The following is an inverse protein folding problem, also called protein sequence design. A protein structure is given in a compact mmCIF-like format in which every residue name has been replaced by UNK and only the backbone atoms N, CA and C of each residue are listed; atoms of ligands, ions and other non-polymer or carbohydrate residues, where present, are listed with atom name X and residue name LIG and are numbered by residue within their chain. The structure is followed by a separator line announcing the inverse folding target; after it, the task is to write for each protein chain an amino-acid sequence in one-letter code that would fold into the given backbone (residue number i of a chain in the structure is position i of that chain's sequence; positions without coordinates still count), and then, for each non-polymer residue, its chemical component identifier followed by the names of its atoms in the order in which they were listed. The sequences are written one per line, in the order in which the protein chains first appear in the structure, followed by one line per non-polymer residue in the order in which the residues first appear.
data_IF_114472592011
#
_entry.id   IF_114472592011
#
_cell.length_a   1.000
_cell.length_b   1.000
_cell.length_c   1.000
_cell.angle_alpha   90.00
_cell.angle_beta   90.00
_cell.angle_gamma   90.00
#
_symmetry.space_group_name_H-M   'P 1'
#
loop_
_entity.id
_entity.type
_entity.pdbx_description
1 polymer ?
#
# COMPACT_ATOMS: atom_id res chain seq x y z
N UNK A 1 -10.18 23.66 -18.64
CA UNK A 1 -10.10 21.83 -18.22
C UNK A 1 -9.61 21.54 -17.49
N UNK A 2 -9.52 20.73 -15.87
CA UNK A 2 -9.37 20.05 -15.35
C UNK A 2 -7.88 19.05 -16.39
N UNK A 3 -7.13 18.91 -15.51
CA UNK A 3 -6.22 17.44 -16.43
C UNK A 3 -5.84 16.18 -15.39
N UNK A 4 -6.48 15.34 -15.43
CA UNK A 4 -5.73 13.42 -15.13
C UNK A 4 -4.88 13.19 -16.01
N UNK A 5 -4.41 11.89 -15.09
CA UNK A 5 -3.08 10.63 -15.41
C UNK A 5 -3.92 9.76 -15.87
N UNK A 6 -3.51 9.66 -16.86
CA UNK A 6 -3.96 8.10 -17.61
C UNK A 6 -3.23 7.59 -17.66
N UNK A 7 -3.15 5.52 -18.03
CA UNK A 7 -2.50 4.66 -19.18
C UNK A 7 -3.57 4.55 -20.43
N UNK A 8 -3.41 5.10 -21.12
CA UNK A 8 -4.18 5.10 -22.95
C UNK A 8 -3.65 3.52 -23.27
N UNK A 9 -2.80 2.97 -22.86
CA UNK A 9 -2.36 1.50 -23.25
C UNK A 9 -0.94 0.99 -22.32
N UNK A 10 -1.16 -0.53 -22.39
CA UNK A 10 0.13 -0.97 -21.71
C UNK A 10 1.56 0.24 -21.38
N UNK A 11 2.37 0.17 -20.58
CA UNK A 11 3.00 1.43 -20.34
C UNK A 11 3.15 2.48 -21.08
N UNK A 12 1.80 3.20 -21.16
CA UNK A 12 2.22 4.47 -21.59
C UNK A 12 0.80 5.14 -20.40
N UNK A 13 2.11 6.29 -20.27
CA UNK A 13 0.75 7.07 -19.25
C UNK A 13 1.09 8.57 -19.94
N UNK A 14 -0.16 9.51 -20.51
CA UNK A 14 -0.60 10.14 -20.81
C UNK A 14 -1.62 11.38 -19.36
N UNK A 15 -1.76 12.80 -20.26
CA UNK A 15 -2.71 13.57 -19.18
C UNK A 15 -3.47 13.29 -20.47
N UNK A 16 -4.58 13.16 -19.68
CA UNK A 16 -6.21 13.48 -20.21
C UNK A 16 -6.66 14.98 -19.97
N UNK A 17 -7.31 15.50 -20.89
CA UNK A 17 -8.61 17.02 -19.97
C UNK A 17 -9.96 15.90 -19.95
N UNK A 18 -10.46 16.51 -18.92
CA UNK A 18 -11.72 16.38 -18.96
C UNK A 18 -12.84 17.10 -18.29
N UNK A 19 -14.07 17.37 -18.04
CA UNK A 19 -15.14 17.90 -17.72
C UNK A 19 -15.42 17.64 -15.84
N UNK A 20 -15.56 18.84 -15.51
CA UNK A 20 -15.60 18.75 -13.48
C UNK A 20 -16.98 19.83 -13.32
N UNK A 21 -17.44 20.18 -14.60
CA UNK A 21 -18.58 21.03 -14.49
C UNK A 21 -19.73 20.33 -14.61
N UNK A 22 -20.10 19.83 -13.02
CA UNK A 22 -21.52 18.68 -12.57
C UNK A 22 -21.81 19.00 -11.66
N UNK A 23 -23.31 19.51 -11.69
CA UNK A 23 -24.04 20.34 -10.64
C UNK A 23 -24.06 19.35 -8.98
N UNK A 24 -23.75 19.53 -7.92
CA UNK A 24 -22.85 18.66 -7.25
C UNK A 24 -24.12 18.65 -6.11
N UNK A 25 -24.10 16.94 -5.72
CA UNK A 25 -25.46 16.54 -5.33
C UNK A 25 -25.35 17.22 -3.88
N UNK A 26 -26.67 16.59 -3.46
CA UNK A 26 -26.48 16.98 -1.79
C UNK A 26 -25.63 16.39 -0.71
N UNK A 27 -24.89 15.45 -1.06
CA UNK A 27 -24.02 14.21 -0.24
C UNK A 27 -22.75 14.71 -0.51
N UNK A 28 -22.43 15.30 -1.50
CA UNK A 28 -21.40 15.14 -2.29
C UNK A 28 -20.36 16.43 -2.01
N UNK A 29 -19.19 16.24 -1.84
CA UNK A 29 -18.00 17.82 -1.55
C UNK A 29 -17.48 17.20 -3.21
N UNK A 30 -17.17 18.97 -3.42
CA UNK A 30 -15.73 18.99 -4.58
C UNK A 30 -15.20 19.48 -3.70
N UNK A 31 -13.64 18.54 -4.72
CA UNK A 31 -11.95 18.85 -3.85
C UNK A 31 -11.20 19.56 -4.65
N UNK A 32 -10.20 20.22 -4.89
CA UNK A 32 -9.05 20.42 -5.47
C UNK A 32 -7.96 19.70 -5.32
N UNK A 33 -7.42 18.68 -5.59
CA UNK A 33 -6.30 18.08 -5.28
C UNK A 33 -4.85 18.91 -4.80
N UNK A 34 -4.25 18.55 -3.84
CA UNK A 34 -3.13 19.50 -3.49
C UNK A 34 -1.98 18.35 -3.92
N UNK A 35 -1.93 16.75 -3.31
CA UNK A 35 -1.60 15.59 -3.71
C UNK A 35 -2.19 14.65 -3.70
N UNK A 36 -1.35 13.53 -4.34
CA UNK A 36 -1.63 12.76 -4.65
C UNK A 36 -0.50 11.20 -4.70
N UNK A 37 -1.02 9.89 -4.92
CA UNK A 37 -0.18 8.81 -4.69
C UNK A 37 -0.62 7.62 -5.71
N UNK A 38 0.09 7.33 -6.52
CA UNK A 38 -0.23 6.25 -7.62
C UNK A 38 0.42 4.86 -6.23
N UNK A 39 -0.22 3.34 -7.02
CA UNK A 39 -0.28 2.01 -6.11
C UNK A 39 0.68 1.13 -6.52
N UNK A 40 1.91 0.99 -6.36
CA UNK A 40 3.15 -0.16 -7.09
C UNK A 40 2.80 -1.44 -7.34
N UNK A 41 1.71 -1.58 -6.60
CA UNK A 41 1.18 -3.28 -6.60
C UNK A 41 -0.05 -3.93 -7.56
N UNK A 42 -0.95 -3.85 -7.30
CA UNK A 42 -2.66 -3.75 -8.31
C UNK A 42 -2.11 -3.29 -9.68
N UNK A 43 -2.38 -2.19 -9.41
CA UNK A 43 -2.59 -1.51 -10.68
C UNK A 43 -0.90 -0.95 -11.29
N UNK A 44 -0.02 -1.23 -11.03
CA UNK A 44 1.39 -1.58 -11.61
C UNK A 44 1.22 -2.87 -12.64
N UNK A 45 0.41 -3.69 -12.07
CA UNK A 45 0.21 -4.97 -12.87
C UNK A 45 -0.94 -4.63 -14.00
N UNK A 46 -1.97 -4.07 -13.93
CA UNK A 46 -2.72 -3.52 -14.96
C UNK A 46 -1.99 -2.43 -16.08
N UNK A 47 -1.15 -1.66 -15.08
CA UNK A 47 -0.61 -0.45 -16.19
C UNK A 47 0.15 -1.31 -17.14
N UNK A 48 0.86 -2.37 -17.02
CA UNK A 48 1.78 -3.27 -17.52
C UNK A 48 1.42 -4.06 -18.67
N UNK A 49 0.00 -3.93 -18.69
CA UNK A 49 -1.06 -4.75 -19.10
C UNK A 49 -1.05 -6.32 -18.59
N UNK A 50 -0.45 -7.01 -17.90
CA UNK A 50 -0.18 -8.11 -17.38
C UNK A 50 -1.09 -8.26 -16.18
N UNK A 51 -2.61 -8.52 -16.08
CA UNK A 51 -3.63 -8.41 -15.67
C UNK A 51 -3.82 -9.96 -15.38
N UNK A 52 -3.52 -10.93 -13.99
CA UNK A 52 -3.65 -12.37 -14.03
C UNK A 52 -5.19 -12.59 -14.36
N UNK A 53 -5.95 -12.01 -14.16
CA UNK A 53 -7.59 -12.31 -14.69
C UNK A 53 -8.19 -12.52 -15.54
N UNK A 54 -6.81 -12.08 -16.90
CA UNK A 54 -7.37 -12.06 -17.73
C UNK A 54 -8.20 -13.18 -18.66
N UNK A 55 -7.90 -14.63 -18.01
CA UNK A 55 -8.35 -15.75 -18.72
C UNK A 55 -9.78 -16.08 -17.76
N UNK A 56 -10.01 -15.47 -16.80
CA UNK A 56 -10.44 -15.83 -14.90
C UNK A 56 -11.02 -14.51 -14.25
N UNK A 57 -12.16 -14.71 -14.18
CA UNK A 57 -13.01 -13.88 -13.20
C UNK A 57 -13.34 -14.03 -11.88
N UNK A 58 -13.08 -13.95 -10.93
CA UNK A 58 -13.89 -13.87 -9.60
C UNK A 58 -15.12 -13.89 -9.20
N UNK A 59 -16.20 -15.38 -9.21
CA UNK A 59 -16.89 -15.29 -9.27
C UNK A 59 -17.78 -15.08 -7.68
N UNK A 60 -18.22 -14.16 -6.94
CA UNK A 60 -18.23 -13.59 -5.31
C UNK A 60 -19.14 -14.15 -4.91
N UNK A 61 -20.44 -15.11 -5.66
CA UNK A 61 -21.61 -15.78 -5.30
C UNK A 61 -21.11 -17.24 -4.80
N UNK A 62 -20.19 -17.74 -5.88
CA UNK A 62 -19.59 -18.90 -5.45
C UNK A 62 -18.15 -19.13 -4.89
N UNK A 63 -17.81 -17.59 -4.66
CA UNK A 63 -16.38 -17.68 -3.75
C UNK A 63 -15.14 -18.58 -4.69
N UNK A 64 -15.23 -18.67 -6.37
CA UNK A 64 -13.63 -19.33 -7.03
C UNK A 64 -13.70 -18.28 -8.34
N UNK A 65 -12.09 -18.81 -8.66
CA UNK A 65 -12.27 -17.79 -10.45
C UNK A 65 -12.98 -19.40 -10.99
N UNK A 66 -13.66 -18.26 -12.15
CA UNK A 66 -14.20 -18.89 -13.36
C UNK A 66 -13.39 -18.78 -14.80
N UNK A 67 -13.66 -19.63 -15.49
CA UNK A 67 -12.89 -19.21 -17.23
C UNK A 67 -14.20 -17.86 -17.54
N UNK A 68 -13.61 -17.11 -17.98
CA UNK A 68 -14.21 -16.30 -18.79
C UNK A 68 -13.69 -15.90 -20.45
N UNK A 69 -14.90 -16.30 -20.91
CA UNK A 69 -14.84 -15.56 -22.63
C UNK A 69 -14.40 -13.69 -22.81
N UNK A 70 -15.07 -13.17 -21.95
CA UNK A 70 -15.25 -11.93 -21.98
C UNK A 70 -13.84 -10.99 -21.61
N UNK A 71 -12.63 -10.92 -22.67
CA UNK A 71 -11.37 -9.81 -22.33
C UNK A 71 -12.31 -8.21 -22.59
N UNK A 72 -12.13 -7.63 -21.38
CA UNK A 72 -12.15 -5.82 -21.53
C UNK A 72 -10.58 -5.64 -21.39
N UNK A 73 -10.51 -4.63 -22.09
CA UNK A 73 -9.04 -4.19 -21.40
C UNK A 73 -9.84 -2.94 -20.55
N UNK A 74 -8.73 -3.09 -19.71
CA UNK A 74 -8.38 -1.46 -18.39
C UNK A 74 -8.72 -0.42 -18.97
N UNK A 75 -7.84 -0.63 -20.43
CA UNK A 75 -7.85 0.59 -21.09
C UNK A 75 -8.67 1.58 -21.80
N UNK A 76 -8.86 2.89 -21.67
CA UNK A 76 -7.90 3.80 -21.10
C UNK A 76 -8.42 3.67 -19.59
N UNK A 77 -7.08 3.43 -18.76
CA UNK A 77 -7.37 3.33 -17.16
C UNK A 77 -6.80 4.78 -16.20
N UNK A 78 -7.49 5.38 -14.98
CA UNK A 78 -6.92 6.30 -14.46
C UNK A 78 -5.51 5.79 -13.62
N UNK A 79 -4.66 6.18 -13.64
CA UNK A 79 -3.54 6.33 -12.71
C UNK A 79 -3.74 7.08 -11.66
N UNK A 80 -3.44 6.43 -10.20
CA UNK A 80 -3.37 7.26 -8.68
C UNK A 80 -4.53 6.01 -7.82
N UNK A 81 -3.82 6.57 -6.97
CA UNK A 81 -5.00 5.80 -5.26
C UNK A 81 -5.42 6.35 -4.69
N UNK A 82 -4.80 7.40 -4.15
CA UNK A 82 -4.97 8.01 -3.08
C UNK A 82 -4.59 9.42 -3.30
N UNK A 83 -5.43 10.08 -3.15
CA UNK A 83 -5.31 11.72 -3.04
C UNK A 83 -5.33 12.44 -2.04
N UNK A 84 -4.56 13.65 -1.41
CA UNK A 84 -4.94 15.14 -0.33
C UNK A 84 -5.59 16.07 -1.45
N UNK A 85 -6.48 16.58 -0.68
CA UNK A 85 -7.20 17.62 -1.05
C UNK A 85 -7.74 18.78 -0.18
N UNK A 86 -8.13 19.60 -0.53
CA UNK A 86 -8.98 21.13 0.12
C UNK A 86 -10.11 21.33 -0.50
N UNK A 87 -11.34 20.98 0.20
CA UNK A 87 -12.89 21.04 -0.15
C UNK A 87 -12.82 22.18 -0.96
N UNK A 88 -13.65 22.88 -1.85
CA UNK A 88 -14.27 24.28 -2.86
C UNK A 88 -15.63 24.24 -2.74
N UNK A 89 -16.24 23.02 -2.66
CA UNK A 89 -17.64 23.25 -2.47
C UNK A 89 -18.05 21.88 -1.79
N UNK A 90 -19.97 22.64 -1.50
CA UNK A 90 -20.42 21.51 -0.73
C UNK A 90 -21.94 21.15 -1.09
N UNK A 91 -22.33 19.99 -1.52
CA UNK A 91 -23.65 19.66 -0.88
C UNK A 91 -24.51 19.84 0.13
N UNK A 92 -26.04 20.42 -0.09
CA UNK A 92 -26.60 20.79 0.88
C UNK A 92 -27.00 20.23 2.27
N UNK A 93 -26.34 18.69 1.96
CA UNK A 93 -26.88 17.74 3.26
C UNK A 93 -25.25 17.10 4.03
N UNK A 94 -24.26 18.20 3.16
CA UNK A 94 -22.67 17.91 4.43
C UNK A 94 -22.45 18.78 5.69
N UNK A 95 -22.65 17.90 6.34
CA UNK A 95 -22.66 18.77 7.91
C UNK A 95 -21.35 18.63 8.20
N UNK A 96 -20.13 17.71 8.14
CA UNK A 96 -19.56 17.59 8.90
C UNK A 96 -17.94 17.88 8.35
N UNK A 97 -18.60 18.69 7.14
CA UNK A 97 -16.95 19.36 6.71
C UNK A 97 -17.20 20.20 6.15
N UNK A 98 -16.20 21.42 6.02
CA UNK A 98 -16.19 23.23 5.61
C UNK A 98 -15.53 22.93 4.23
N UNK A 99 -15.87 23.81 3.71
CA UNK A 99 -15.00 24.91 2.26
C UNK A 99 -13.62 25.09 3.18
N UNK A 100 -12.45 24.55 2.28
CA UNK A 100 -11.44 25.17 2.68
C UNK A 100 -10.90 23.72 3.76
N UNK A 101 -11.59 22.91 4.12
CA UNK A 101 -10.76 21.80 5.12
C UNK A 101 -9.88 20.83 3.70
N UNK A 102 -9.23 20.21 4.75
CA UNK A 102 -8.06 19.16 4.10
C UNK A 102 -8.83 17.99 4.34
N UNK A 103 -9.07 16.63 3.29
CA UNK A 103 -9.58 15.54 3.21
C UNK A 103 -9.02 14.78 2.14
N UNK A 104 -8.46 13.62 2.44
CA UNK A 104 -8.12 12.28 1.70
C UNK A 104 -8.81 11.98 1.50
N UNK A 105 -8.57 10.73 0.23
CA UNK A 105 -9.99 10.16 -0.51
C UNK A 105 -8.92 9.33 -1.02
N UNK A 106 -10.00 7.90 -1.85
CA UNK A 106 -9.35 7.06 -2.98
C UNK A 106 -9.99 7.87 -3.95
N UNK A 107 -8.84 7.90 -5.05
CA UNK A 107 -9.00 8.34 -6.35
C UNK A 107 -7.28 8.56 -7.31
N UNK A 108 -7.90 8.79 -8.54
CA UNK A 108 -7.20 8.46 -9.69
C UNK A 108 -6.26 9.88 -9.08
N UNK A 109 -5.12 10.55 -9.58
CA UNK A 109 -4.02 11.59 -9.86
C UNK A 109 -4.89 12.48 -10.64
N UNK A 110 -6.07 13.47 -11.04
CA UNK A 110 -6.54 14.54 -11.28
C UNK A 110 -6.59 15.67 -10.05
N UNK A 111 -6.68 16.62 -11.12
CA UNK A 111 -6.91 17.98 -10.11
C UNK A 111 -8.21 18.44 -9.48
N UNK A 112 -9.07 17.53 -9.84
CA UNK A 112 -10.24 18.03 -8.92
C UNK A 112 -11.28 16.68 -8.83
N UNK A 113 -11.91 16.97 -7.75
CA UNK A 113 -12.85 15.26 -7.21
C UNK A 113 -13.96 15.57 -6.69
N UNK A 114 -14.70 14.74 -7.41
CA UNK A 114 -16.08 14.97 -6.73
C UNK A 114 -16.60 13.78 -6.05
N UNK A 115 -16.65 13.52 -4.95
CA UNK A 115 -16.99 12.15 -4.25
C UNK A 115 -18.22 12.61 -3.12
N UNK A 116 -18.62 11.60 -2.59
CA UNK A 116 -19.52 11.67 -1.41
C UNK A 116 -19.01 11.63 -0.32
N UNK A 117 -19.59 12.72 0.55
CA UNK A 117 -18.88 13.47 1.91
C UNK A 117 -18.16 11.89 3.05
N UNK A 118 -19.17 10.88 2.88
CA UNK A 118 -18.81 9.50 3.33
C UNK A 118 -17.55 8.92 2.86
N UNK A 119 -17.40 9.27 1.78
CA UNK A 119 -16.38 8.24 1.00
C UNK A 119 -14.60 9.26 1.00
N UNK A 120 -14.62 10.37 2.33
CA UNK A 120 -13.29 11.16 2.50
C UNK A 120 -13.30 11.32 3.88
N UNK A 121 -12.19 11.29 3.94
CA UNK A 121 -11.59 11.36 5.45
C UNK A 121 -10.72 12.53 6.02
N UNK A 122 -11.34 13.54 6.89
CA UNK A 122 -11.29 14.97 7.32
C UNK A 122 -10.05 14.77 7.84
N UNK A 123 -8.94 15.43 7.33
CA UNK A 123 -7.58 15.55 8.00
C UNK A 123 -7.42 16.58 9.07
N UNK A 124 -7.30 15.89 10.25
CA UNK A 124 -6.38 16.88 11.87
C UNK A 124 -5.66 17.85 11.34
N UNK A 125 -5.69 18.83 12.15
CA UNK A 125 -4.54 19.75 12.03
C UNK A 125 -3.37 19.51 12.10
N UNK A 126 -2.39 19.90 11.65
CA UNK A 126 -1.02 19.57 11.65
C UNK A 126 -0.89 18.23 10.78
N UNK A 127 -1.45 17.09 10.85
CA UNK A 127 -1.67 15.80 9.97
C UNK A 127 -0.78 16.34 8.24
N UNK A 128 0.74 15.36 8.59
CA UNK A 128 1.50 15.44 7.14
C UNK A 128 0.36 15.07 6.10
N UNK A 129 0.94 15.44 4.89
CA UNK A 129 -0.13 14.64 3.41
C UNK A 129 0.62 13.53 3.29
N UNK A 130 1.94 13.09 3.18
CA UNK A 130 2.07 11.80 3.13
C UNK A 130 1.63 10.73 3.91
N UNK A 131 1.43 11.27 4.98
CA UNK A 131 0.08 9.73 6.50
C UNK A 131 -0.61 9.88 5.57
N UNK A 132 -1.44 10.82 5.50
CA UNK A 132 -2.82 10.46 4.75
C UNK A 132 -2.67 9.69 3.26
N UNK A 133 -1.51 9.66 2.37
CA UNK A 133 -1.60 8.98 1.26
C UNK A 133 -0.82 7.46 1.66
N UNK A 134 -0.43 7.38 2.68
CA UNK A 134 0.05 5.97 3.39
C UNK A 134 -0.91 5.22 3.90
N UNK A 135 -2.09 5.78 3.83
CA UNK A 135 -3.58 5.18 4.25
C UNK A 135 -4.03 3.86 3.68
N UNK A 136 -4.33 4.08 2.26
CA UNK A 136 -4.24 2.16 1.68
C UNK A 136 -3.36 1.41 2.34
N UNK A 137 -2.08 1.57 2.33
CA UNK A 137 -1.08 0.35 2.49
C UNK A 137 -0.85 0.46 3.52
N UNK A 138 -1.20 1.16 5.05
CA UNK A 138 -1.63 1.15 6.33
C UNK A 138 -2.40 -0.34 6.83
N UNK A 139 -3.88 -0.52 5.83
CA UNK A 139 -4.71 -1.10 6.53
C UNK A 139 -3.88 -2.44 6.13
N UNK A 140 -3.80 -2.71 4.60
CA UNK A 140 -2.90 -4.07 4.64
C UNK A 140 -1.90 -4.60 5.72
N UNK A 141 -0.91 -3.39 5.57
CA UNK A 141 0.17 -3.70 7.08
C UNK A 141 -0.37 -4.31 8.47
N UNK A 142 -1.58 -3.28 8.63
CA UNK A 142 -2.38 -3.36 9.55
C UNK A 142 -3.13 -4.85 9.97
N UNK A 143 -3.88 -5.56 8.78
CA UNK A 143 -3.85 -6.96 8.55
C UNK A 143 -2.70 -7.69 8.75
N UNK A 144 -1.95 -7.79 7.95
CA UNK A 144 -0.71 -8.29 8.10
C UNK A 144 0.13 -8.80 10.13
N UNK A 145 0.13 -7.71 10.68
CA UNK A 145 0.23 -7.77 11.79
C UNK A 145 -0.84 -8.43 13.06
N UNK A 146 -1.98 -8.09 12.17
CA UNK A 146 -3.33 -8.99 12.98
C UNK A 146 -2.74 -10.41 12.87
N UNK A 147 -3.25 -10.46 11.58
CA UNK A 147 -2.89 -12.18 11.17
C UNK A 147 -1.88 -12.79 11.70
N UNK A 148 -0.68 -12.36 12.21
CA UNK A 148 0.78 -12.38 12.04
C UNK A 148 0.56 -12.92 13.64
N UNK A 149 -0.29 -12.49 14.95
CA UNK A 149 -0.50 -12.05 16.33
C UNK A 149 0.72 -11.57 17.16
N UNK A 150 1.45 -10.49 15.95
CA UNK A 150 2.36 -10.18 16.97
C UNK A 150 2.15 -9.49 18.34
N UNK A 151 2.62 -10.15 19.05
CA UNK A 151 2.32 -9.65 20.85
C UNK A 151 3.69 -8.64 21.13
N UNK A 152 3.99 -8.40 22.28
CA UNK A 152 4.73 -7.39 22.87
C UNK A 152 5.87 -8.48 23.57
N UNK A 153 6.99 -8.20 23.00
CA UNK A 153 8.02 -8.82 23.38
C UNK A 153 8.63 -9.81 22.33
N UNK A 154 7.37 -9.79 21.54
CA UNK A 154 7.49 -11.32 20.18
C UNK A 154 8.45 -10.38 19.15
N UNK A 155 10.04 -11.53 18.49
CA UNK A 155 10.48 -11.30 17.31
C UNK A 155 9.86 -11.29 16.21
N UNK A 156 9.94 -10.94 15.21
CA UNK A 156 9.25 -10.61 14.04
C UNK A 156 10.38 -10.11 12.78
N UNK A 157 10.18 -10.61 11.79
CA UNK A 157 10.49 -10.88 10.46
C UNK A 157 9.79 -10.24 9.22
N UNK A 158 10.16 -9.32 8.62
CA UNK A 158 9.01 -8.38 7.66
C UNK A 158 9.60 -8.55 6.06
N UNK A 159 8.85 -9.44 5.12
CA UNK A 159 10.08 -9.84 3.97
C UNK A 159 9.10 -8.80 2.60
N UNK A 160 9.86 -7.93 2.05
CA UNK A 160 8.92 -6.98 0.76
C UNK A 160 9.54 -5.97 2.09
N UNK A 161 10.24 -4.53 1.28
CA UNK A 161 10.36 -3.16 2.32
C UNK A 161 9.34 -2.29 1.20
N UNK A 162 8.62 -2.63 0.68
CA UNK A 162 7.34 -1.18 -0.38
C UNK A 162 7.11 -0.73 0.60
N UNK A 163 6.28 0.21 0.38
CA UNK A 163 5.16 0.94 1.46
C UNK A 163 4.26 0.18 1.97
N UNK A 164 3.49 -1.40 1.91
CA UNK A 164 3.09 -2.01 3.29
C UNK A 164 3.79 -2.10 4.00
N UNK A 165 5.34 -2.75 3.60
CA UNK A 165 6.26 -3.52 4.59
C UNK A 165 6.96 -2.94 5.58
N UNK A 166 7.41 -1.38 4.89
CA UNK A 166 7.63 -0.35 5.67
C UNK A 166 6.93 -0.09 6.78
N UNK A 167 5.44 0.34 6.64
CA UNK A 167 4.54 0.35 7.38
C UNK A 167 4.43 -0.46 8.33
N UNK A 168 4.58 -2.01 8.16
CA UNK A 168 4.54 -2.94 8.53
C UNK A 168 5.91 -3.20 10.04
N UNK A 169 6.78 -2.85 9.49
CA UNK A 169 7.87 -2.61 10.56
C UNK A 169 7.81 -1.35 11.28
N UNK A 170 7.33 -0.16 10.81
CA UNK A 170 6.97 1.04 11.80
C UNK A 170 5.95 0.29 13.47
N UNK A 171 4.77 0.03 12.42
CA UNK A 171 3.60 -0.48 13.44
C UNK A 171 4.25 -1.80 14.10
N UNK A 172 5.20 -2.93 13.59
CA UNK A 172 5.44 -3.69 14.84
C UNK A 172 6.36 -3.26 15.45
N UNK A 173 7.12 -2.06 15.80
CA UNK A 173 7.98 -1.94 16.64
C UNK A 173 7.33 -0.72 17.73
N UNK A 174 6.15 -0.22 16.83
CA UNK A 174 5.04 0.04 17.84
C UNK A 174 4.61 -0.18 18.65
N UNK A 175 3.99 -0.94 18.24
CA UNK A 175 3.27 -2.50 18.52
C UNK A 175 4.15 -3.13 19.89
N UNK A 176 5.41 -2.84 20.10
CA UNK A 176 6.18 -3.12 20.87
C UNK A 176 7.31 -4.79 20.79
N UNK A 177 7.18 -5.04 19.22
CA UNK A 177 7.82 -5.85 18.98
C UNK A 177 9.75 -5.91 19.77
N UNK A 178 10.13 -6.90 20.25
CA UNK A 178 11.79 -6.64 20.46
C UNK A 178 12.32 -6.53 19.59
N UNK A 179 12.47 -7.31 18.67
CA UNK A 179 13.30 -7.52 17.02
C UNK A 179 12.13 -7.57 16.21
N UNK A 180 12.92 -6.58 15.45
CA UNK A 180 12.23 -6.21 13.67
C UNK A 180 13.31 -6.62 13.10
N UNK A 181 13.13 -7.53 12.24
CA UNK A 181 14.02 -7.76 10.98
C UNK A 181 13.45 -7.51 9.61
N UNK A 182 14.17 -6.50 8.80
CA UNK A 182 13.46 -5.81 7.51
C UNK A 182 14.53 -6.89 6.39
N UNK A 183 13.82 -7.40 5.31
CA UNK A 183 14.06 -8.22 3.96
C UNK A 183 13.43 -8.06 3.07
N UNK A 184 14.73 -7.15 2.36
CA UNK A 184 14.34 -6.57 0.62
C UNK A 184 15.82 -6.49 0.02
N UNK A 185 15.70 -6.98 -1.51
CA UNK A 185 16.85 -6.48 -2.35
C UNK A 185 17.34 -4.79 -2.64
N UNK A 186 16.57 -3.98 -2.24
CA UNK A 186 16.69 -2.37 -2.42
C UNK A 186 17.18 -2.28 -1.38
N UNK A 187 18.67 -1.62 -1.15
CA UNK A 187 19.54 -0.51 -0.37
C UNK A 187 18.67 0.18 0.27
N UNK A 188 17.89 1.25 -0.28
CA UNK A 188 17.48 2.27 -0.30
C UNK A 188 16.01 2.10 0.99
N UNK A 189 15.30 0.43 0.04
CA UNK A 189 14.30 0.35 1.36
C UNK A 189 14.85 -0.41 2.98
N UNK A 190 15.63 -1.09 2.70
CA UNK A 190 16.27 -1.07 3.82
C UNK A 190 16.98 0.09 4.74
N UNK A 191 17.51 0.69 4.47
CA UNK A 191 17.86 2.08 5.02
C UNK A 191 16.69 2.97 5.52
N UNK A 192 15.61 2.93 4.70
CA UNK A 192 14.34 3.38 5.08
C UNK A 192 13.47 2.60 6.31
N UNK A 193 13.91 1.27 6.02
CA UNK A 193 13.52 0.55 7.09
C UNK A 193 14.29 0.73 8.55
N UNK A 194 15.66 0.57 8.81
CA UNK A 194 16.29 1.03 10.26
C UNK A 194 15.69 2.40 10.30
N UNK A 195 15.69 3.44 9.66
CA UNK A 195 14.66 4.75 9.96
C UNK A 195 13.58 4.49 10.75
N UNK A 196 12.94 3.42 10.55
CA UNK A 196 10.93 3.38 10.84
C UNK A 196 11.45 2.04 12.06
N UNK A 197 12.32 1.53 12.85
CA UNK A 197 12.62 1.14 13.83
C UNK A 197 12.85 -0.20 13.28
N UNK A 198 13.51 -0.54 11.95
CA UNK A 198 13.81 -2.43 11.95
C UNK A 198 15.13 -2.36 12.71
N UNK A 199 15.57 -3.25 13.32
CA UNK A 199 16.86 -3.71 14.42
C UNK A 199 17.90 -4.55 13.52
N UNK A 200 17.57 -4.69 12.49
CA UNK A 200 18.49 -5.64 11.30
C UNK A 200 17.93 -5.35 10.20
N UNK A 201 18.35 -5.48 9.06
CA UNK A 201 17.94 -5.56 7.85
C UNK A 201 19.16 -6.43 6.48
N UNK A 202 18.39 -7.38 6.22
CA UNK A 202 19.08 -8.26 4.81
C UNK A 202 18.63 -8.26 3.45
N UNK A 203 19.93 -8.58 2.90
CA UNK A 203 19.82 -8.42 1.48
C UNK A 203 19.62 -9.98 0.96
N UNK A 204 18.55 -9.93 0.56
CA UNK A 204 17.94 -11.67 0.25
C UNK A 204 19.12 -11.94 -0.97
N UNK A 205 19.92 -11.17 -1.76
CA UNK A 205 20.42 -11.34 -2.55
C UNK A 205 21.93 -11.51 -2.15
N UNK A 206 22.69 -11.12 -1.00
CA UNK A 206 23.93 -11.58 -0.53
C UNK A 206 23.97 -12.84 0.56
N UNK A 207 22.81 -13.22 1.38
CA UNK A 207 23.11 -14.05 2.45
C UNK A 207 21.71 -15.41 2.33
N UNK A 208 21.93 -16.13 2.81
CA UNK A 208 20.52 -17.06 3.40
C UNK A 208 19.69 -16.52 4.67
N UNK A 209 19.17 -15.74 3.94
CA UNK A 209 17.70 -14.55 5.33
C UNK A 209 17.45 -15.44 6.44
N UNK A 210 16.93 -16.60 5.75
CA UNK A 210 16.51 -17.29 6.67
C UNK A 210 17.61 -18.37 7.46
N UNK A 211 18.63 -19.12 7.84
CA UNK A 211 19.79 -19.23 8.52
C UNK A 211 20.32 -18.07 9.22
N UNK A 212 20.56 -16.08 8.51
CA UNK A 212 21.24 -15.12 9.12
C UNK A 212 20.06 -14.95 10.37
N UNK A 213 18.69 -15.23 10.25
CA UNK A 213 17.62 -14.66 11.06
C UNK A 213 17.71 -16.03 12.49
N UNK A 214 17.99 -16.90 11.94
CA UNK A 214 18.22 -17.95 13.25
C UNK A 214 19.35 -17.24 13.97
N UNK A 215 20.31 -17.16 13.23
CA UNK A 215 21.99 -16.90 13.90
C UNK A 215 21.79 -15.40 15.14
N UNK A 216 20.45 -14.78 14.47
CA UNK A 216 20.41 -13.58 15.24
C UNK A 216 19.91 -13.62 16.26
N UNK A 217 18.56 -14.59 16.36
CA UNK A 217 17.68 -14.95 17.51
C UNK A 217 18.13 -16.29 18.09
N UNK A 218 19.67 -16.84 18.39
CA UNK A 218 20.26 -17.57 19.43
C UNK A 218 19.35 -19.17 18.95
N UNK A 219 19.50 -19.44 17.26
CA UNK A 219 18.77 -20.41 16.34
C UNK A 219 17.32 -20.70 16.79
N UNK A 220 16.55 -19.97 17.44
CA UNK A 220 15.28 -20.20 17.52
C UNK A 220 14.82 -19.65 16.39
N UNK A 221 14.87 -18.49 15.73
CA UNK A 221 13.87 -17.87 14.36
C UNK A 221 13.42 -17.13 15.02
N UNK A 222 12.64 -16.00 14.42
CA UNK A 222 10.90 -15.55 14.57
C UNK A 222 9.53 -15.97 14.95
N UNK A 223 9.45 -15.11 15.97
CA UNK A 223 8.23 -16.21 16.52
C UNK A 223 6.73 -15.62 15.60
N UNK A 224 6.85 -14.57 14.53
CA UNK A 224 5.92 -14.39 13.69
C UNK A 224 6.38 -13.78 12.57
N UNK A 225 6.10 -14.06 11.22
CA UNK A 225 6.27 -13.59 9.88
C UNK A 225 5.26 -12.09 9.28
N UNK A 226 5.92 -11.26 8.73
CA UNK A 226 4.81 -10.58 7.81
C UNK A 226 5.63 -10.74 6.13
N UNK A 227 5.06 -11.53 5.06
CA UNK A 227 5.24 -11.12 4.10
C UNK A 227 4.31 -10.25 2.98
N UNK A 228 5.06 -9.74 2.65
CA UNK A 228 4.25 -8.65 1.58
C UNK A 228 4.98 -8.79 0.20
N UNK A 229 6.24 -9.30 0.29
CA UNK A 229 6.82 -9.40 -1.49
C UNK A 229 5.62 -9.98 -2.23
N UNK A 230 4.98 -10.96 -1.86
CA UNK A 230 4.65 -12.11 -2.75
C UNK A 230 5.13 -12.69 -3.59
N UNK A 231 6.62 -13.18 -3.39
CA UNK A 231 7.69 -14.16 -3.84
C UNK A 231 7.42 -16.06 -3.69
N UNK A 232 7.47 -16.67 -4.30
CA UNK A 232 7.84 -17.59 -3.62
C UNK A 232 9.34 -17.81 -2.96
N UNK A 233 10.56 -17.30 -3.35
CA UNK A 233 12.14 -16.79 -2.80
C UNK A 233 11.74 -16.79 -1.29
N UNK A 234 11.17 -15.47 -1.43
CA UNK A 234 11.06 -14.92 -0.29
C UNK A 234 9.91 -15.38 1.11
N UNK A 235 8.80 -15.55 0.51
CA UNK A 235 7.87 -17.58 1.13
C UNK A 235 8.71 -18.33 1.67
N UNK A 236 9.88 -18.77 0.86
CA UNK A 236 10.41 -20.05 1.42
C UNK A 236 11.61 -19.43 2.31
N UNK A 237 12.17 -18.29 2.12
CA UNK A 237 13.39 -17.47 3.71
C UNK A 237 12.35 -17.37 4.67
N UNK A 238 11.35 -17.02 4.02
CA UNK A 238 10.45 -16.42 6.06
C UNK A 238 9.74 -17.77 6.24
N UNK A 239 9.92 -19.19 5.81
CA UNK A 239 9.42 -19.86 6.26
C UNK A 239 10.66 -20.99 7.02
N UNK A 240 12.19 -20.49 6.48
CA UNK A 240 13.19 -20.84 6.73
C UNK A 240 13.50 -20.13 8.14
N UNK A 241 13.18 -18.82 8.31
CA UNK A 241 13.32 -17.80 9.29
C UNK A 241 12.66 -17.78 10.79
N UNK A 242 11.30 -18.85 10.56
CA UNK A 242 10.21 -18.81 11.22
C UNK A 242 10.41 -19.85 12.08
N UNK A 243 10.16 -19.27 13.82
CA UNK A 243 10.47 -20.76 14.57
C UNK A 243 9.52 -21.75 14.87
N UNK A 244 10.11 -22.52 15.44
CA UNK A 244 9.14 -23.64 15.61
C UNK A 244 7.35 -23.46 15.88
N UNK A 245 6.63 -23.85 15.51
CA UNK A 245 5.43 -23.50 15.68
C UNK A 245 4.92 -22.04 15.37
N UNK A 246 5.99 -21.03 14.66
CA UNK A 246 5.56 -19.78 14.33
C UNK A 246 4.50 -19.27 13.72
N UNK A 247 4.10 -18.26 13.38
CA UNK A 247 3.78 -17.78 12.31
C UNK A 247 3.87 -16.72 10.97
N UNK A 248 3.22 -17.12 9.67
CA UNK A 248 3.84 -16.41 8.68
C UNK A 248 2.46 -16.02 8.38
N UNK A 249 2.09 -14.60 8.18
CA UNK A 249 0.86 -13.87 7.58
C UNK A 249 1.31 -13.61 5.94
N UNK A 250 0.46 -14.15 5.31
CA UNK A 250 1.12 -14.06 3.89
C UNK A 250 0.12 -12.67 3.06
N UNK A 251 0.81 -11.85 2.96
CA UNK A 251 0.13 -10.50 2.77
C UNK A 251 0.42 -9.82 1.59
N UNK A 252 1.46 -10.24 0.43
CA UNK A 252 1.89 -10.14 -0.39
C UNK A 252 0.99 -10.91 -1.55
N UNK A 253 0.61 -10.27 -3.04
CA UNK A 253 -0.06 -11.28 -3.86
C UNK A 253 0.60 -12.19 -4.91
N UNK A 254 1.03 -13.51 -4.76
CA UNK A 254 1.51 -14.41 -5.38
C UNK A 254 1.20 -14.22 -6.99
N UNK A 255 1.27 -13.67 -7.80
CA UNK A 255 0.09 -14.20 -8.70
C UNK A 255 1.28 -15.03 -10.32
N UNK A 256 2.47 -14.85 -9.68
CA UNK A 256 3.70 -16.14 -10.54
C UNK A 256 3.64 -17.07 -10.32
N UNK A 257 3.11 -17.43 -9.83
CA UNK A 257 3.07 -19.26 -8.97
C UNK A 257 4.13 -19.17 -7.85
N UNK A 258 4.39 -20.60 -7.57
CA UNK A 258 5.51 -20.75 -6.40
C UNK A 258 6.20 -21.30 -6.51
N UNK A 259 6.91 -21.13 -7.74
CA UNK A 259 7.91 -22.43 -8.41
C UNK A 259 9.25 -22.12 -7.18
N UNK A 260 10.07 -22.77 -6.51
CA UNK A 260 10.64 -23.19 -5.83
C UNK A 260 10.48 -23.21 -4.49
N UNK A 261 9.77 -23.08 -3.96
CA UNK A 261 8.59 -23.38 -2.65
C UNK A 261 8.26 -24.84 -2.43
N UNK A 262 9.77 -25.06 -1.51
CA UNK A 262 10.03 -26.40 -0.70
C UNK A 262 9.31 -26.48 0.57
N UNK A 263 7.71 -27.12 0.39
CA UNK A 263 7.34 -26.97 1.62
C UNK A 263 7.50 -28.56 2.54
N UNK A 264 8.52 -29.74 2.00
CA UNK A 264 9.00 -30.70 2.31
C UNK A 264 10.06 -30.25 3.47
N UNK A 265 10.78 -29.29 3.48
CA UNK A 265 11.72 -28.63 4.06
C UNK A 265 11.18 -28.14 5.72
N UNK A 266 11.52 -27.04 5.92
CA UNK A 266 11.49 -26.00 7.36
C UNK A 266 10.04 -26.29 7.61
N UNK A 267 8.77 -26.08 6.73
CA UNK A 267 7.09 -26.00 7.07
C UNK A 267 6.94 -27.34 7.50
N UNK A 268 7.65 -28.53 6.90
CA UNK A 268 7.49 -30.11 7.64
C UNK A 268 7.87 -30.36 8.90
N UNK A 269 9.25 -29.84 9.35
CA UNK A 269 9.65 -30.00 10.39
C UNK A 269 9.87 -28.98 11.63
N UNK A 270 9.19 -27.75 11.26
CA UNK A 270 8.80 -26.99 12.31
C UNK A 270 7.59 -25.93 12.41
N UNK A 271 6.22 -27.06 11.48
CA UNK A 271 4.73 -26.51 11.72
C UNK A 271 4.50 -25.41 11.53
N UNK A 272 4.52 -24.58 10.74
CA UNK A 272 4.63 -22.68 11.09
C UNK A 272 3.11 -22.87 10.62
N UNK A 273 2.56 -22.02 11.03
CA UNK A 273 1.00 -21.90 10.57
C UNK A 273 0.93 -20.79 9.75
N UNK A 274 1.03 -20.62 8.01
CA UNK A 274 0.48 -20.37 6.83
C UNK A 274 -0.72 -19.30 6.79
N UNK A 275 -1.05 -18.23 7.17
CA UNK A 275 -2.36 -17.36 7.23
C UNK A 275 -2.19 -16.14 5.88
N UNK A 276 -3.08 -16.83 5.08
CA UNK A 276 -3.45 -15.88 3.93
C UNK A 276 -4.10 -14.59 4.78
N UNK A 277 -3.50 -13.33 4.01
CA UNK A 277 -4.15 -11.93 5.07
C UNK A 277 -4.49 -11.19 4.16
N UNK A 278 -5.55 -10.28 3.89
CA UNK A 278 -6.40 -9.35 3.12
C UNK A 278 -7.06 -8.33 3.80
N UNK A 279 -6.41 -7.12 3.81
CA UNK A 279 -7.37 -5.89 4.37
C UNK A 279 -8.59 -5.79 4.00
N UNK A 280 -9.44 -6.40 3.09
CA UNK A 280 -10.24 -6.25 2.18
C UNK A 280 -11.36 -7.33 1.86
N UNK A 281 -11.64 -8.53 2.79
CA UNK A 281 -12.38 -9.71 2.73
C UNK A 281 -13.08 -9.33 3.52
N UNK A 282 -13.79 -9.45 4.14
CA UNK A 282 -15.28 -9.66 5.19
C UNK A 282 -15.94 -10.83 5.00
N UNK A 283 -16.38 -10.92 6.48
CA UNK A 283 -15.78 -10.72 7.81
C UNK A 283 -14.33 -10.84 7.93
N UNK A 284 -13.88 -10.44 8.57
CA UNK A 284 -12.45 -10.36 9.07
C UNK A 284 -12.49 -11.54 10.11
N UNK A 285 -10.92 -12.14 10.43
CA UNK A 285 -11.50 -13.63 11.32
C UNK A 285 -11.69 -13.56 12.57
N UNK A 286 -11.37 -12.08 13.22
CA UNK A 286 -11.47 -11.36 14.56
C UNK A 286 -12.89 -10.69 14.43
N UNK A 287 -13.94 -10.98 13.60
CA UNK A 287 -15.44 -10.62 13.58
C UNK A 287 -16.04 -10.87 14.95
N UNK A 288 -16.94 -10.27 15.47
CA UNK A 288 -17.08 -9.11 15.83
C UNK A 288 -16.50 -7.94 16.12
N UNK A 289 -15.23 -8.03 16.61
CA UNK A 289 -14.11 -7.47 17.50
C UNK A 289 -13.72 -6.28 16.10
N UNK A 290 -13.31 -6.70 15.06
CA UNK A 290 -12.68 -6.30 14.31
C UNK A 290 -13.36 -6.13 12.82
N UNK A 291 -14.43 -4.76 12.80
CA UNK A 291 -14.42 -4.69 11.43
C UNK A 291 -13.95 -3.85 10.60
N UNK A 292 -14.13 -3.81 8.68
CA UNK A 292 -13.33 -3.13 8.04
C UNK A 292 -13.23 -1.78 8.91
N UNK A 293 -14.23 -0.71 9.13
CA UNK A 293 -14.24 0.53 9.96
C UNK A 293 -13.49 0.49 10.81
N UNK A 294 -13.38 -0.12 11.86
CA UNK A 294 -12.92 -0.14 12.81
C UNK A 294 -10.94 -0.36 12.49
N UNK A 295 -10.50 -1.49 11.45
CA UNK A 295 -9.25 -1.02 10.83
C UNK A 295 -8.96 0.00 10.52
N UNK A 296 -9.95 0.62 9.31
CA UNK A 296 -9.45 2.16 9.12
C UNK A 296 -9.56 3.04 9.90
N UNK A 297 -10.50 3.18 10.94
CA UNK A 297 -10.00 4.15 12.05
C UNK A 297 -8.57 4.24 12.83
N UNK A 298 -8.23 3.29 13.04
CA UNK A 298 -6.78 2.67 14.02
C UNK A 298 -5.80 3.17 12.90
N UNK A 299 -5.67 2.54 11.39
CA UNK A 299 -4.93 2.86 10.56
C UNK A 299 -4.69 4.28 10.67
N UNK A 300 -5.62 5.44 10.55
CA UNK A 300 -5.96 6.78 10.64
C UNK A 300 -5.57 7.54 11.66
N UNK A 301 -5.76 7.01 12.89
CA UNK A 301 -5.75 7.35 14.18
C UNK A 301 -3.86 7.26 14.23
N UNK A 302 -3.50 6.15 13.98
CA UNK A 302 -2.00 5.76 14.01
C UNK A 302 -1.25 7.11 12.99
N UNK A 303 -1.73 7.01 11.63
CA UNK A 303 -0.90 7.93 10.74
C UNK A 303 -1.07 9.22 11.31
N UNK A 304 -2.16 9.94 11.96
CA UNK A 304 -2.59 11.54 12.65
C UNK A 304 -1.79 11.23 13.53
N UNK A 305 -1.42 10.40 13.95
CA UNK A 305 -0.12 10.25 15.18
C UNK A 305 1.19 10.96 15.38
N UNK A 306 1.64 11.27 13.74
CA UNK A 306 2.59 11.26 13.70
C UNK A 306 3.69 10.79 14.17
N UNK A 307 3.44 9.39 14.50
CA UNK A 307 4.27 8.27 15.40
C UNK A 307 5.45 7.87 14.00
N UNK A 308 4.77 7.38 12.97
CA UNK A 308 5.45 7.35 12.00
C UNK A 308 5.51 8.64 10.67
N UNK A 309 6.79 8.43 10.49
CA UNK A 309 7.38 9.11 9.59
C UNK A 309 7.37 9.28 8.15
N UNK A 310 6.10 9.48 7.61
CA UNK A 310 5.47 8.69 6.20
C UNK A 310 6.56 9.80 5.17
N UNK A 311 7.16 10.36 5.30
CA UNK A 311 7.93 11.22 4.36
C UNK A 311 8.74 10.38 4.13
N UNK A 312 9.51 9.67 5.17
CA UNK A 312 10.57 8.73 4.08
C UNK A 312 9.83 7.62 3.46
N UNK A 313 8.36 7.19 3.49
CA UNK A 313 7.66 6.15 2.41
C UNK A 313 7.55 6.97 1.54
N UNK A 314 7.10 8.26 1.42
CA UNK A 314 6.25 8.72 0.02
C UNK A 314 7.61 9.38 -0.76
N UNK A 315 8.50 8.50 -1.03
CA UNK A 315 9.53 9.27 -1.73
C UNK A 315 9.68 8.75 -3.74
N UNK A 316 10.45 8.71 -4.45
CA UNK A 316 10.41 10.40 -4.54
C UNK A 316 9.19 11.30 -4.37
N UNK A 317 9.12 12.76 -4.13
CA UNK A 317 8.02 13.47 -4.50
C UNK A 317 8.55 14.19 -5.84
N UNK A 318 7.01 14.65 -6.87
CA UNK A 318 7.04 15.10 -8.27
C UNK A 318 6.31 16.25 -8.09
N UNK A 319 6.32 16.99 -9.33
CA UNK A 319 5.15 17.85 -9.57
C UNK A 319 4.32 16.73 -10.39
N UNK A 320 2.81 17.14 -10.76
CA UNK A 320 1.36 16.80 -11.33
C UNK A 320 2.21 17.15 -12.95
N UNK A 321 2.57 17.88 -13.18
CA UNK A 321 2.82 18.67 -14.35
C UNK A 321 4.07 17.61 -15.24
N UNK A 322 5.04 16.59 -14.34
CA UNK A 322 5.58 15.25 -14.98
C UNK A 322 5.38 14.36 -14.54
N UNK A 323 4.12 13.90 -13.96
CA UNK A 323 3.72 12.77 -13.31
C UNK A 323 3.25 11.68 -14.79
N UNK A 324 3.01 11.59 -15.61
CA UNK A 324 3.58 10.79 -16.92
C UNK A 324 4.66 10.37 -16.96
N UNK A 325 5.93 10.84 -16.87
CA UNK A 325 6.94 11.08 -16.97
C UNK A 325 7.36 9.85 -15.82
N UNK A 326 7.14 11.01 -14.71
CA UNK A 326 7.85 10.29 -13.90
C UNK A 326 7.32 8.75 -13.37
N UNK A 327 5.46 8.76 -13.50
CA UNK A 327 4.89 7.18 -13.18
C UNK A 327 6.04 5.98 -14.12
N UNK A 328 6.08 6.58 -15.20
CA UNK A 328 7.26 5.57 -16.24
C UNK A 328 8.22 4.81 -15.17
N UNK A 329 8.88 6.34 -15.14
CA UNK A 329 10.30 6.09 -14.66
C UNK A 329 10.54 5.95 -13.33
N UNK A 330 9.82 5.96 -12.43
CA UNK A 330 9.83 5.69 -10.86
C UNK A 330 9.11 4.36 -10.67
N UNK A 331 7.90 4.62 -10.93
CA UNK A 331 6.97 2.94 -10.15
C UNK A 331 7.07 1.57 -11.44
N UNK A 332 7.71 2.33 -12.80
CA UNK A 332 7.69 0.70 -13.58
C UNK A 332 9.37 0.54 -13.55
N UNK A 333 10.10 1.65 -14.01
CA UNK A 333 11.60 0.98 -14.71
C UNK A 333 12.31 0.94 -14.04
N UNK A 334 12.72 1.96 -12.67
CA UNK A 334 13.22 2.26 -12.03
C UNK A 334 12.87 2.18 -10.58
N UNK A 335 11.95 0.81 -9.76
CA UNK A 335 11.43 0.60 -8.69
C UNK A 335 12.57 0.48 -7.51
N UNK A 336 13.81 0.26 -7.96
CA UNK A 336 15.15 1.14 -6.66
C UNK A 336 14.81 2.32 -6.41
N UNK A 337 15.22 3.15 -7.33
CA UNK A 337 15.10 4.43 -7.00
C UNK A 337 13.55 5.09 -6.14
N UNK A 338 12.62 4.52 -5.87
CA UNK A 338 11.18 4.73 -5.29
C UNK A 338 10.60 3.73 -4.21
N UNK A 339 9.92 4.05 -3.80
CA UNK A 339 9.40 3.17 -2.07
C UNK A 339 7.69 3.49 -2.77
N UNK A 340 7.22 5.02 -2.69
CA UNK A 340 6.00 5.00 -3.19
C UNK A 340 6.02 6.87 -4.08
N UNK A 341 5.87 6.73 -5.36
CA UNK A 341 5.86 7.83 -5.70
C UNK A 341 4.78 9.07 -4.83
N UNK A 342 5.19 10.41 -4.46
CA UNK A 342 4.54 11.32 -4.42
C UNK A 342 4.01 12.72 -5.61
N UNK A 343 3.30 13.18 -5.83
CA UNK A 343 2.67 13.99 -6.73
C UNK A 343 2.55 15.33 -6.08
N UNK A 344 2.38 16.21 -6.09
CA UNK A 344 1.99 17.73 -5.72
C UNK A 344 1.88 18.44 -6.77
N UNK A 345 0.48 18.75 -6.75
CA UNK A 345 -0.52 19.63 -7.37
C UNK A 345 -0.03 21.31 -7.60
N UNK A 346 0.01 21.66 -8.55
CA UNK A 346 0.19 22.94 -8.71
C UNK A 346 -0.71 23.96 -7.73
N UNK A 347 -0.41 24.64 -6.84
CA UNK A 347 -1.71 25.86 -6.41
C UNK A 347 -1.56 26.82 -7.45
N UNK A 348 -2.76 27.28 -7.18
CA UNK A 348 -3.36 28.28 -8.24
C UNK A 348 -2.76 29.52 -7.52
N UNK A 349 -1.74 29.96 -7.12
CA UNK A 349 -1.49 31.23 -6.67
C UNK A 349 0.06 31.68 -7.40
N UNK A 350 0.35 30.54 -8.71
CA UNK A 350 0.81 31.37 -9.86
C UNK A 350 0.50 32.09 -10.60
N UNK A 351 0.30 33.69 -10.66
CA UNK A 351 -0.22 34.53 -11.53
C UNK A 351 0.98 33.93 -12.62
N UNK A 352 0.98 34.21 -13.75
CA UNK A 352 2.11 34.24 -14.86
C UNK A 352 2.37 32.56 -15.52
N UNK A 353 1.63 32.50 -16.37
CA UNK A 353 1.40 31.61 -17.26
C UNK A 353 1.69 32.95 -18.75
N UNK A 354 3.02 33.28 -18.72
CA UNK A 354 3.20 34.38 -19.86
C UNK A 354 3.53 33.82 -20.88
N UNK A 355 2.94 33.90 -22.41
CA UNK A 355 2.65 33.57 -23.08
C UNK A 355 3.99 33.05 -23.85
#
# INVERSE_FOLDING_TARGET
MPLELIAVQPRTAEFRTYSDDFELQENQVQIKALYGSPKHGTELNMYRGTNPFQEKTYDSHWQIFRETDTHTSPFPMGLGNMFVGAVTALGSQVADIRVGDRVAGYGNLRETHTVRADDVWKMPEGMAWQAALCFDPAQYALQGLRDSMIRFGDTTAVFGLGAIGLLAVAMAKLGGAHLVVGVDPIAKRRETALELGADIVLDPKAVDVGLEIKKATNRRGVDCVIETSGTAHALHQAIRGTAFGGRVSMVGWYNQGLAGLNFGEEAHFNIPELIFSRAASEPSRDYPRWTRDRIKQVCWDVLASGKIPCEKIIDPVVSFCEADSAYAYYVDQHPEESIKLGVVFPSSTSEGRND
#
